data_IF_091170805499
#
_entry.id   IF_091170805499
#
_cell.length_a   1.000
_cell.length_b   1.000
_cell.length_c   1.000
_cell.angle_alpha   90.00
_cell.angle_beta   90.00
_cell.angle_gamma   90.00
#
_symmetry.space_group_name_H-M   'P 1'
#
loop_
_entity.id
_entity.type
_entity.pdbx_description
1 polymer ?
#
# COMPACT_ATOMS: atom_id res chain seq x y z
N UNK A 1 -14.00 -6.83 23.05
CA UNK A 1 -13.35 -5.91 23.62
C UNK A 1 -12.81 -4.88 22.89
N UNK A 2 -13.56 -3.78 23.27
CA UNK A 2 -12.81 -2.55 22.17
C UNK A 2 -11.74 -1.51 22.90
N UNK A 3 -10.10 -2.02 22.51
CA UNK A 3 -9.12 -1.30 22.25
C UNK A 3 -9.47 0.05 22.18
N UNK A 4 -10.45 1.16 23.00
CA UNK A 4 -9.80 2.43 22.42
C UNK A 4 -8.99 2.64 22.70
N UNK A 5 -7.72 2.86 21.44
CA UNK A 5 -6.54 3.31 21.11
C UNK A 5 -6.52 4.98 21.83
N UNK A 6 -6.03 4.70 23.00
CA UNK A 6 -5.83 6.07 23.55
C UNK A 6 -5.03 6.77 22.18
N UNK A 7 -5.66 8.07 21.75
CA UNK A 7 -5.27 8.82 20.40
C UNK A 7 -3.88 9.70 21.23
N UNK A 8 -2.79 9.21 20.80
CA UNK A 8 -1.51 10.33 21.56
C UNK A 8 -1.74 11.59 20.49
N UNK A 9 -2.18 12.21 21.29
CA UNK A 9 -1.97 13.92 21.02
C UNK A 9 -0.61 14.57 21.38
N UNK A 10 0.52 14.88 19.89
CA UNK A 10 1.18 15.75 20.34
C UNK A 10 1.20 17.23 21.18
N UNK A 11 1.68 17.31 22.40
CA UNK A 11 2.02 18.73 22.84
C UNK A 11 2.88 19.48 22.20
N UNK A 12 2.24 20.09 21.14
CA UNK A 12 2.59 21.00 20.29
C UNK A 12 2.89 22.19 19.97
N UNK A 13 2.47 22.75 21.37
CA UNK A 13 1.99 24.48 21.80
C UNK A 13 4.29 25.12 21.53
N UNK A 14 5.26 24.96 21.93
CA UNK A 14 6.61 25.25 21.89
C UNK A 14 6.80 24.77 20.46
N UNK A 15 6.16 24.25 19.29
CA UNK A 15 7.10 24.38 18.38
C UNK A 15 6.21 25.13 17.32
N UNK A 16 4.85 25.65 17.69
CA UNK A 16 4.37 26.21 16.77
C UNK A 16 5.17 27.93 16.51
N UNK A 17 6.32 28.06 17.86
CA UNK A 17 6.53 29.61 17.60
C UNK A 17 8.09 29.21 16.80
N UNK A 18 8.26 28.12 15.98
CA UNK A 18 9.34 28.06 14.89
C UNK A 18 9.61 28.24 13.54
N UNK A 19 10.52 28.37 13.09
CA UNK A 19 10.08 28.74 11.43
C UNK A 19 9.46 27.24 10.56
N UNK A 20 8.70 27.78 9.25
CA UNK A 20 8.48 26.76 9.03
C UNK A 20 9.43 26.23 7.87
N UNK A 21 9.80 24.94 7.31
CA UNK A 21 10.12 24.38 6.63
C UNK A 21 9.76 24.01 5.37
N UNK A 22 9.69 23.81 4.15
CA UNK A 22 9.15 24.04 3.23
C UNK A 22 9.21 22.21 2.55
N UNK A 23 8.20 20.68 2.51
CA UNK A 23 8.68 19.69 1.99
C UNK A 23 8.06 19.89 0.36
N UNK A 24 8.52 19.93 -0.59
CA UNK A 24 8.24 19.71 -2.23
C UNK A 24 7.90 18.09 -2.27
N UNK A 25 6.78 18.04 -2.96
CA UNK A 25 6.31 16.67 -3.38
C UNK A 25 6.93 16.85 -4.88
N UNK A 26 6.27 14.98 -5.67
CA UNK A 26 6.71 14.94 -7.02
C UNK A 26 5.64 15.67 -7.99
N UNK A 27 4.87 16.07 -7.65
CA UNK A 27 3.79 17.21 -8.07
C UNK A 27 4.27 18.82 -8.16
N UNK A 28 5.58 19.25 -7.67
CA UNK A 28 6.01 20.26 -7.06
C UNK A 28 5.25 20.84 -6.21
N UNK A 29 4.41 20.34 -5.20
CA UNK A 29 3.56 21.38 -4.30
C UNK A 29 4.31 21.38 -3.26
N UNK A 30 4.56 22.59 -2.28
CA UNK A 30 5.47 22.21 -1.22
C UNK A 30 4.06 22.18 -0.40
N UNK A 31 4.39 22.13 1.10
CA UNK A 31 3.94 21.52 2.24
C UNK A 31 4.61 21.54 3.02
N UNK A 32 4.08 22.73 3.99
CA UNK A 32 5.05 23.59 5.10
C UNK A 32 4.82 23.19 6.46
N UNK A 33 5.38 22.83 7.54
CA UNK A 33 6.02 22.27 8.61
C UNK A 33 6.68 23.08 9.84
N UNK A 34 6.36 23.16 10.80
CA UNK A 34 7.16 23.58 11.94
C UNK A 34 8.47 23.15 12.16
N UNK A 35 9.31 23.84 11.75
CA UNK A 35 10.75 23.35 12.16
C UNK A 35 11.19 22.43 13.37
N UNK A 36 10.71 23.18 14.85
CA UNK A 36 11.09 22.53 15.86
C UNK A 36 10.05 21.23 16.21
N UNK A 37 8.80 21.09 15.59
CA UNK A 37 7.84 19.51 15.24
C UNK A 37 8.81 18.86 14.46
N UNK A 38 9.48 19.19 13.20
CA UNK A 38 10.35 18.18 12.50
C UNK A 38 11.26 17.95 13.50
N UNK A 39 12.07 18.40 14.01
CA UNK A 39 13.58 18.17 14.62
C UNK A 39 13.06 17.19 15.63
N UNK A 40 11.97 17.49 16.40
CA UNK A 40 11.73 16.39 17.58
C UNK A 40 11.27 15.19 17.43
N UNK A 41 10.94 15.02 16.13
CA UNK A 41 10.36 13.42 15.39
C UNK A 41 11.71 12.99 14.79
N UNK A 42 11.95 13.83 13.56
CA UNK A 42 12.68 13.31 12.73
C UNK A 42 14.13 14.07 12.76
N UNK A 43 15.35 12.85 13.42
CA UNK A 43 16.40 12.66 13.75
C UNK A 43 17.81 13.26 12.98
N UNK A 44 17.68 12.36 11.59
CA UNK A 44 18.47 12.67 10.35
C UNK A 44 18.17 12.91 9.07
N UNK A 45 18.85 14.54 8.66
CA UNK A 45 18.37 14.77 7.56
C UNK A 45 18.72 14.05 6.29
N UNK A 46 19.30 13.35 6.32
CA UNK A 46 20.08 13.05 5.28
C UNK A 46 19.67 12.04 4.05
N UNK A 47 18.23 11.87 3.89
CA UNK A 47 17.49 11.51 2.97
C UNK A 47 16.69 12.30 2.73
N UNK A 48 16.72 12.70 1.43
CA UNK A 48 15.52 13.72 0.60
C UNK A 48 14.47 13.26 -0.06
N UNK A 49 13.95 12.30 0.32
CA UNK A 49 13.07 11.51 -0.67
C UNK A 49 11.91 11.87 -0.59
N UNK A 50 11.45 12.95 0.08
CA UNK A 50 10.46 13.68 0.30
C UNK A 50 10.15 14.16 -1.61
N UNK A 51 10.74 14.41 -2.27
CA UNK A 51 10.50 14.60 -3.86
C UNK A 51 9.90 13.33 -4.43
N UNK A 52 10.20 12.05 -4.11
CA UNK A 52 9.15 10.89 -4.62
C UNK A 52 8.09 10.71 -4.09
N UNK A 53 7.80 11.48 -3.29
CA UNK A 53 6.20 11.28 -2.34
C UNK A 53 5.13 12.34 -3.02
N UNK A 54 3.76 11.73 -3.13
CA UNK A 54 2.90 12.98 -3.87
C UNK A 54 2.52 13.87 -2.30
N UNK A 55 2.19 15.26 -2.97
CA UNK A 55 2.10 16.46 -1.61
C UNK A 55 0.89 16.06 -0.84
N UNK A 56 0.22 15.25 -1.50
CA UNK A 56 -1.58 14.42 -0.91
C UNK A 56 -0.67 13.69 0.43
N UNK A 57 0.44 12.84 0.11
CA UNK A 57 1.24 11.88 1.40
C UNK A 57 1.77 12.48 2.31
N UNK A 58 2.64 13.73 1.46
CA UNK A 58 3.15 14.50 2.94
C UNK A 58 2.17 15.45 3.58
N UNK A 59 1.28 15.51 3.18
CA UNK A 59 0.08 16.61 3.90
C UNK A 59 -0.38 15.42 4.78
N UNK A 60 -0.43 14.12 4.56
CA UNK A 60 -1.04 13.10 5.85
C UNK A 60 -0.15 13.04 6.43
N UNK A 61 1.30 12.83 6.02
CA UNK A 61 2.52 12.55 7.23
C UNK A 61 2.38 14.14 7.85
N UNK A 62 2.35 15.38 7.74
CA UNK A 62 1.80 16.70 8.44
C UNK A 62 1.30 16.40 9.30
N UNK A 63 -0.21 16.00 8.67
CA UNK A 63 -1.34 15.91 9.76
C UNK A 63 -0.70 15.06 10.75
N UNK A 64 -0.61 13.87 10.60
CA UNK A 64 0.08 12.81 11.86
C UNK A 64 0.83 14.00 12.59
N UNK A 65 1.77 14.70 12.42
CA UNK A 65 2.80 14.86 13.30
C UNK A 65 2.31 16.46 14.45
N UNK A 66 1.27 16.37 13.67
CA UNK A 66 0.26 17.87 14.61
C UNK A 66 -0.80 17.05 15.94
N UNK A 67 -1.33 16.13 14.73
CA UNK A 67 -2.85 15.31 15.44
C UNK A 67 -2.48 13.75 15.81
N UNK A 68 -1.46 13.06 15.93
CA UNK A 68 -1.11 12.18 16.28
C UNK A 68 -1.57 10.93 15.33
N UNK A 69 -2.64 11.43 13.91
CA UNK A 69 -3.43 10.71 13.39
C UNK A 69 -3.52 11.21 12.53
N UNK A 70 -3.95 10.85 11.04
CA UNK A 70 -4.10 11.83 9.74
C UNK A 70 -5.59 10.93 8.35
N UNK A 71 -5.72 11.88 8.20
CA UNK A 71 -6.90 11.60 6.79
C UNK A 71 -6.93 10.82 6.13
N UNK A 72 -7.98 9.40 6.37
CA UNK A 72 -7.94 8.43 4.87
C UNK A 72 -8.28 9.42 3.65
N UNK A 73 -7.44 9.59 2.35
CA UNK A 73 -7.91 9.83 1.33
C UNK A 73 -9.67 9.54 1.05
N UNK A 74 -10.35 9.77 0.32
CA UNK A 74 -11.21 9.67 -0.24
C UNK A 74 -11.04 8.79 -1.43
N UNK A 75 -11.44 8.00 -1.62
CA UNK A 75 -11.20 6.58 -2.96
C UNK A 75 -11.62 7.96 -4.35
N UNK A 76 -10.75 7.48 -5.47
CA UNK A 76 -10.41 8.47 -6.37
C UNK A 76 -11.11 8.12 -7.34
N UNK A 77 -11.22 8.97 -8.85
CA UNK A 77 -11.86 8.32 -10.19
C UNK A 77 -11.04 7.42 -10.41
N UNK A 78 -11.63 6.42 -10.87
CA UNK A 78 -10.90 4.77 -11.89
C UNK A 78 -9.94 5.62 -13.06
N UNK A 79 -8.58 5.24 -12.34
CA UNK A 79 -7.61 5.12 -14.01
C UNK A 79 -7.96 4.23 -14.93
N UNK A 80 -8.42 5.19 -16.05
CA UNK A 80 -8.95 3.60 -17.26
C UNK A 80 -7.47 3.40 -17.68
N UNK A 81 -6.58 2.32 -16.81
CA UNK A 81 -5.71 1.86 -17.64
C UNK A 81 -6.75 0.77 -18.66
N UNK A 82 -6.47 0.75 -20.16
CA UNK A 82 -7.23 0.17 -21.29
C UNK A 82 -6.07 -1.11 -21.10
N UNK A 83 -7.27 -2.32 -20.26
CA UNK A 83 -7.11 -3.55 -20.44
C UNK A 83 -6.58 -4.33 -21.83
N UNK A 84 -5.34 -4.30 -22.21
CA UNK A 84 -4.88 -5.27 -23.29
C UNK A 84 -5.74 -5.28 -24.89
N UNK A 85 -5.09 -4.51 -25.63
CA UNK A 85 -5.33 -4.77 -27.02
C UNK A 85 -4.35 -4.02 -27.58
N UNK A 86 -2.77 -4.74 -27.29
CA UNK A 86 -1.49 -4.87 -28.47
C UNK A 86 -0.93 -6.12 -28.38
N UNK A 87 -1.48 -6.85 -29.21
CA UNK A 87 -0.79 -7.71 -29.95
C UNK A 87 0.04 -7.41 -31.06
N UNK A 88 1.14 -7.11 -31.06
CA UNK A 88 1.47 -6.92 -32.36
C UNK A 88 2.22 -8.34 -33.34
N UNK A 89 1.36 -8.90 -33.53
CA UNK A 89 1.62 -10.52 -34.17
C UNK A 89 0.70 -9.84 -35.64
N UNK A 90 1.87 -9.52 -36.53
CA UNK A 90 1.59 -9.54 -37.72
C UNK A 90 1.42 -10.96 -38.22
N UNK A 91 0.11 -11.20 -38.64
CA UNK A 91 -0.31 -12.20 -39.76
C UNK A 91 -1.18 -13.48 -39.79
N UNK A 92 -2.43 -13.19 -39.30
CA UNK A 92 -3.31 -13.91 -39.41
C UNK A 92 -4.65 -13.79 -39.52
N UNK A 93 -5.46 -13.43 -40.53
CA UNK A 93 -6.60 -13.22 -40.77
C UNK A 93 -7.84 -14.16 -39.39
N UNK A 94 -7.60 -13.70 -38.18
CA UNK A 94 -8.66 -14.30 -37.43
C UNK A 94 -9.67 -13.40 -36.64
N UNK A 95 -11.08 -14.24 -37.01
CA UNK A 95 -12.26 -13.06 -36.75
C UNK A 95 -12.19 -12.46 -35.01
N UNK A 96 -12.22 -10.89 -35.37
CA UNK A 96 -12.47 -10.00 -34.39
C UNK A 96 -13.48 -10.15 -33.58
N UNK A 97 -13.28 -11.27 -32.35
CA UNK A 97 -14.26 -11.15 -31.46
C UNK A 97 -14.13 -9.88 -30.32
N UNK A 98 -15.74 -9.60 -30.37
CA UNK A 98 -15.96 -8.40 -29.84
C UNK A 98 -15.33 -7.92 -28.63
N UNK A 99 -14.73 -6.59 -28.78
CA UNK A 99 -14.04 -6.32 -27.73
C UNK A 99 -15.75 -5.62 -26.66
N UNK A 100 -15.59 -6.33 -25.00
CA UNK A 100 -16.03 -5.85 -24.51
C UNK A 100 -15.84 -3.97 -24.02
N UNK A 101 -16.22 -3.67 -24.83
CA UNK A 101 -16.28 -2.23 -24.29
C UNK A 101 -16.69 -2.02 -23.14
N UNK A 102 -15.86 -1.57 -22.16
CA UNK A 102 -16.80 -1.09 -20.49
C UNK A 102 -17.51 -0.07 -20.57
N UNK A 103 -18.51 -0.24 -20.07
CA UNK A 103 -19.81 0.31 -20.53
C UNK A 103 -19.56 1.50 -19.30
N UNK A 104 -19.91 2.93 -19.96
CA UNK A 104 -20.46 4.06 -19.24
C UNK A 104 -19.77 4.56 -18.47
N UNK A 105 -19.60 6.44 -17.61
CA UNK A 105 -19.15 6.36 -16.07
C UNK A 105 -18.99 5.56 -14.91
N UNK A 106 -18.52 4.93 -14.80
CA UNK A 106 -18.59 4.12 -13.72
C UNK A 106 -18.26 5.09 -12.78
N UNK A 107 -19.73 3.82 -11.86
CA UNK A 107 -20.34 4.69 -10.57
C UNK A 107 -18.77 4.55 -9.28
N UNK A 108 -17.72 3.88 -9.17
CA UNK A 108 -17.14 3.24 -8.68
C UNK A 108 -15.87 4.18 -8.48
N UNK A 109 -15.54 4.04 -7.34
CA UNK A 109 -14.06 5.17 -7.20
C UNK A 109 -12.85 4.33 -6.90
N UNK A 110 -11.66 4.47 -7.18
CA UNK A 110 -11.08 3.75 -7.07
C UNK A 110 -10.10 3.90 -5.64
N UNK A 111 -9.45 2.82 -5.65
CA UNK A 111 -8.85 3.03 -3.91
C UNK A 111 -7.44 2.79 -4.36
N UNK A 112 -7.30 2.77 -5.33
CA UNK A 112 -5.06 3.25 -5.36
C UNK A 112 -4.56 4.11 -4.57
N UNK A 113 -5.22 5.57 -5.10
CA UNK A 113 -4.65 7.07 -4.51
C UNK A 113 -4.51 6.02 -2.19
N UNK A 114 -5.57 5.47 -2.34
CA UNK A 114 -6.04 5.54 -0.82
C UNK A 114 -5.30 4.27 0.33
N UNK A 115 -4.93 3.39 -1.03
CA UNK A 115 -3.87 1.99 -0.77
C UNK A 115 -2.59 2.35 -0.56
N UNK A 116 -2.39 3.33 -1.63
CA UNK A 116 -0.71 3.83 -1.78
C UNK A 116 -0.36 4.94 -0.69
N UNK A 117 -1.16 5.70 -0.53
CA UNK A 117 -1.20 6.61 1.04
C UNK A 117 -1.08 6.19 1.97
N UNK A 118 -1.54 4.98 2.50
CA UNK A 118 -1.33 4.12 3.68
C UNK A 118 0.04 3.22 3.14
N UNK A 119 0.24 2.53 2.05
CA UNK A 119 1.85 1.67 2.12
C UNK A 119 2.59 3.06 1.74
N UNK A 120 2.61 4.03 1.53
CA UNK A 120 4.00 5.38 1.83
C UNK A 120 4.08 5.72 3.17
N UNK A 121 3.09 5.85 3.99
CA UNK A 121 3.17 6.40 4.97
C UNK A 121 3.84 5.18 6.06
N UNK A 122 3.31 3.91 6.05
CA UNK A 122 3.86 2.93 6.81
C UNK A 122 5.12 3.10 6.49
N UNK A 123 6.12 3.01 5.57
CA UNK A 123 7.14 3.18 5.06
C UNK A 123 8.01 4.69 5.26
N UNK A 124 7.34 5.48 5.48
CA UNK A 124 7.87 6.76 6.33
C UNK A 124 7.71 6.74 7.42
N UNK A 125 6.66 5.78 8.52
CA UNK A 125 6.74 5.25 9.71
C UNK A 125 7.81 4.58 10.02
N UNK A 126 7.98 3.32 9.23
CA UNK A 126 8.83 2.26 9.54
C UNK A 126 10.67 2.92 9.16
N UNK A 127 10.63 3.78 8.65
CA UNK A 127 12.11 4.18 7.91
C UNK A 127 12.79 5.26 8.92
N UNK A 128 11.86 6.05 9.50
CA UNK A 128 12.34 7.34 10.62
C UNK A 128 11.81 6.60 12.40
N UNK A 129 12.08 5.45 12.49
CA UNK A 129 11.30 4.82 13.79
C UNK A 129 10.09 5.65 14.22
N UNK A 130 9.53 5.81 13.51
CA UNK A 130 7.94 6.65 13.88
C UNK A 130 6.90 5.24 14.19
N UNK A 131 6.84 4.50 15.07
CA UNK A 131 6.08 3.20 15.26
C UNK A 131 4.71 3.49 15.60
N UNK A 132 4.39 4.43 15.75
CA UNK A 132 2.78 4.98 16.05
C UNK A 132 2.53 4.75 14.47
N UNK A 133 3.04 5.81 13.49
CA UNK A 133 3.21 6.44 12.17
C UNK A 133 2.70 4.55 11.57
N UNK A 134 3.65 3.87 11.66
CA UNK A 134 3.73 2.78 11.33
C UNK A 134 2.81 1.53 11.79
N UNK A 135 2.44 1.06 12.62
CA UNK A 135 1.07 0.66 12.91
C UNK A 135 -0.05 1.34 13.22
N UNK A 136 -0.58 2.53 12.68
CA UNK A 136 -1.65 2.93 12.25
C UNK A 136 -1.77 2.78 10.89
N UNK A 137 -1.20 3.41 9.99
CA UNK A 137 -0.94 3.26 8.93
C UNK A 137 -1.17 2.28 8.18
N UNK A 138 -0.29 0.71 8.50
CA UNK A 138 -0.90 -0.66 7.98
C UNK A 138 -2.06 -1.07 8.71
N UNK A 139 -2.48 -0.59 9.79
CA UNK A 139 -4.49 -1.30 10.50
C UNK A 139 -5.15 -0.11 9.61
N UNK A 140 -5.05 0.74 9.13
CA UNK A 140 -5.74 1.67 8.19
C UNK A 140 -5.73 0.76 6.71
N UNK A 141 -4.09 0.80 6.39
CA UNK A 141 -4.00 -0.04 4.88
C UNK A 141 -5.05 -1.51 5.29
N UNK A 142 -4.86 -2.26 6.18
CA UNK A 142 -5.88 -3.08 6.25
C UNK A 142 -7.25 -3.16 6.17
N UNK A 143 -7.92 -2.63 6.52
CA UNK A 143 -8.93 -1.74 7.01
C UNK A 143 -9.91 -1.62 5.44
N UNK A 144 -8.90 -0.53 4.79
CA UNK A 144 -9.32 0.19 3.61
C UNK A 144 -8.97 -0.87 2.73
N UNK A 145 -8.58 -2.09 2.92
CA UNK A 145 -8.46 -3.58 1.82
C UNK A 145 -9.52 -3.85 2.03
N UNK A 146 -9.81 -4.23 3.12
CA UNK A 146 -11.18 -4.74 3.18
C UNK A 146 -12.22 -4.41 2.41
N UNK A 147 -12.52 -3.06 3.00
CA UNK A 147 -13.63 -2.12 2.44
C UNK A 147 -13.97 -1.92 0.96
N UNK A 148 -12.31 -2.01 0.14
CA UNK A 148 -12.14 -1.81 -1.02
C UNK A 148 -12.99 -3.42 -1.67
N UNK A 149 -12.33 -4.47 -1.33
CA UNK A 149 -13.03 -6.13 -1.36
C UNK A 149 -14.60 -6.30 -1.22
N UNK A 150 -15.13 -5.56 -0.09
CA UNK A 150 -16.79 -5.49 -0.26
C UNK A 150 -17.47 -4.59 -0.62
N UNK A 151 -17.02 -3.59 -1.95
CA UNK A 151 -17.31 -2.32 -1.62
C UNK A 151 -17.13 -2.10 -3.59
N UNK A 152 -16.01 -3.12 -4.14
CA UNK A 152 -15.60 -2.94 -5.53
C UNK A 152 -15.80 -4.02 -6.85
N UNK A 153 -16.22 -4.40 -7.63
CA UNK A 153 -16.19 -5.46 -8.62
C UNK A 153 -15.04 -5.91 -8.56
N UNK A 154 -15.11 -7.28 -8.47
CA UNK A 154 -13.93 -8.12 -8.36
C UNK A 154 -12.64 -7.51 -9.44
N UNK A 155 -12.98 -7.33 -10.07
CA UNK A 155 -11.72 -6.63 -11.45
C UNK A 155 -11.32 -5.56 -10.95
N UNK A 156 -11.85 -4.70 -10.63
CA UNK A 156 -11.54 -3.48 -10.22
C UNK A 156 -10.81 -3.48 -8.98
N UNK A 157 -11.05 -4.43 -7.80
CA UNK A 157 -10.50 -4.59 -6.64
C UNK A 157 -9.40 -5.03 -6.93
N UNK A 158 -9.03 -5.97 -7.54
CA UNK A 158 -7.82 -6.82 -8.19
C UNK A 158 -6.93 -5.68 -8.86
N UNK A 159 -7.32 -4.70 -9.74
CA UNK A 159 -6.30 -3.49 -10.37
C UNK A 159 -5.62 -2.65 -9.23
N UNK A 160 -6.68 -2.49 -8.41
CA UNK A 160 -6.33 -1.98 -7.05
C UNK A 160 -4.68 -2.43 -6.16
N UNK A 161 -4.94 -3.86 -6.43
CA UNK A 161 -4.06 -4.69 -5.54
C UNK A 161 -2.89 -4.75 -6.31
N UNK A 162 -3.28 -5.25 -7.41
CA UNK A 162 -1.70 -4.76 -8.86
C UNK A 162 -0.72 -3.72 -8.87
N UNK A 163 -1.52 -2.75 -8.35
CA UNK A 163 -0.74 -1.24 -8.58
C UNK A 163 -0.16 -1.25 -6.75
N UNK A 164 -0.80 -1.32 -5.59
CA UNK A 164 -0.30 -2.05 -4.79
C UNK A 164 1.05 -2.69 -4.31
N UNK A 165 0.98 -4.24 -5.29
CA UNK A 165 2.21 -4.59 -5.28
C UNK A 165 2.97 -3.96 -6.11
N UNK A 166 2.87 -3.62 -7.05
CA UNK A 166 3.89 -3.03 -8.57
C UNK A 166 4.60 -1.94 -7.34
N UNK A 167 3.69 -1.03 -6.57
CA UNK A 167 4.25 0.37 -5.54
C UNK A 167 5.80 -0.41 -4.74
N UNK A 168 5.13 -1.66 -3.97
CA UNK A 168 5.89 -2.82 -2.91
C UNK A 168 7.31 -3.16 -3.62
N UNK A 169 7.09 -3.92 -4.79
CA UNK A 169 8.32 -4.45 -5.35
C UNK A 169 8.86 -3.68 -6.50
N UNK A 170 8.45 -2.44 -6.91
CA UNK A 170 9.10 -1.61 -7.50
C UNK A 170 10.87 -1.09 -6.64
N UNK A 171 11.61 -1.01 -7.98
CA UNK A 171 13.27 -0.75 -7.91
C UNK A 171 12.83 0.87 -7.61
N UNK A 172 11.97 1.60 -6.49
CA UNK A 172 12.67 2.46 -6.40
C UNK A 172 13.67 2.51 -5.14
N UNK A 173 14.30 3.64 -5.28
CA UNK A 173 15.29 4.42 -4.72
C UNK A 173 16.11 4.07 -2.96
N UNK A 174 14.78 3.33 -2.26
CA UNK A 174 14.64 2.69 -1.20
C UNK A 174 14.13 1.20 -1.25
N UNK A 175 14.71 0.26 -1.89
CA UNK A 175 14.50 -1.00 -2.32
C UNK A 175 15.00 -2.19 -0.98
N UNK A 176 16.40 -1.69 -0.86
CA UNK A 176 17.33 -2.16 0.40
C UNK A 176 17.08 -2.27 1.92
N UNK A 177 15.61 -1.16 2.15
CA UNK A 177 14.91 -0.69 3.00
C UNK A 177 14.16 -2.13 3.63
N UNK A 178 14.47 -2.25 5.29
CA UNK A 178 13.55 -3.12 5.90
C UNK A 178 12.91 -2.99 5.77
N UNK A 179 12.12 -1.56 5.82
CA UNK A 179 10.31 -1.08 5.60
C UNK A 179 9.93 -1.56 4.52
N UNK A 180 10.78 -1.61 3.25
CA UNK A 180 10.02 -2.46 2.48
C UNK A 180 9.69 -3.75 2.15
N UNK A 181 11.14 -4.79 2.50
CA UNK A 181 10.90 -6.03 3.26
C UNK A 181 9.31 -6.68 4.31
N UNK A 182 9.41 -5.30 5.04
CA UNK A 182 8.12 -5.81 5.85
C UNK A 182 6.80 -5.26 5.17
N UNK A 183 6.71 -4.69 4.25
CA UNK A 183 5.76 -4.04 3.72
C UNK A 183 5.41 -5.50 3.03
N UNK A 184 6.44 -6.23 1.87
CA UNK A 184 6.52 -6.81 0.72
C UNK A 184 5.81 -8.39 1.72
N UNK A 185 6.51 -8.39 2.63
CA UNK A 185 5.97 -9.76 3.85
C UNK A 185 4.70 -9.36 4.07
N UNK A 186 4.05 -8.58 4.49
CA UNK A 186 2.72 -8.34 5.23
C UNK A 186 1.56 -8.47 3.73
N UNK A 187 2.11 -7.70 2.98
CA UNK A 187 1.04 -8.16 1.53
C UNK A 187 1.60 -9.52 0.80
N UNK A 188 2.38 -9.75 0.58
CA UNK A 188 2.20 -11.44 0.40
C UNK A 188 1.65 -12.71 1.23
N UNK A 189 1.52 -12.46 2.55
CA UNK A 189 0.93 -13.06 3.63
C UNK A 189 -0.63 -12.82 3.63
N UNK A 190 -1.26 -11.73 3.62
CA UNK A 190 -2.28 -11.14 3.40
C UNK A 190 -3.01 -11.79 2.07
N UNK A 191 -2.17 -11.95 0.85
CA UNK A 191 -2.56 -12.39 -0.35
C UNK A 191 -2.74 -14.08 -0.14
N UNK A 192 -1.80 -14.87 0.69
CA UNK A 192 -1.81 -16.76 0.60
C UNK A 192 -3.34 -16.83 1.23
N UNK A 193 -3.43 -15.98 1.94
CA UNK A 193 -5.31 -15.67 2.82
C UNK A 193 -6.30 -16.10 1.51
N UNK A 194 -6.23 -15.77 0.43
CA UNK A 194 -6.95 -14.96 -0.84
C UNK A 194 -6.52 -15.71 -2.08
N UNK A 195 -4.96 -16.21 -2.12
CA UNK A 195 -4.52 -17.19 -3.19
C UNK A 195 -5.71 -17.19 -4.13
N UNK A 196 -7.00 -17.79 -4.09
CA UNK A 196 -8.50 -17.94 -5.28
C UNK A 196 -8.28 -17.25 -5.86
N UNK A 197 -8.32 -15.46 -5.67
CA UNK A 197 -8.33 -14.10 -6.28
C UNK A 197 -7.55 -14.12 -7.17
N UNK A 198 -6.15 -14.90 -7.17
CA UNK A 198 -4.64 -14.69 -7.84
C UNK A 198 -4.64 -15.50 -9.10
N UNK A 199 -5.20 -16.07 -9.18
CA UNK A 199 -5.79 -16.89 -10.52
C UNK A 199 -5.90 -16.27 -11.17
N UNK A 200 -7.06 -15.31 -11.11
CA UNK A 200 -7.54 -14.60 -11.89
C UNK A 200 -7.19 -13.32 -12.22
N UNK A 201 -5.87 -13.20 -11.65
CA UNK A 201 -5.05 -11.80 -12.32
C UNK A 201 -3.82 -12.82 -13.14
N UNK A 202 -3.90 -12.02 -14.64
CA UNK A 202 -2.75 -12.22 -15.13
C UNK A 202 -1.49 -12.16 -14.69
N UNK A 203 -0.89 -13.19 -14.51
CA UNK A 203 0.15 -13.22 -13.50
C UNK A 203 2.00 -12.50 -14.73
N UNK A 204 2.00 -12.14 -15.87
CA UNK A 204 1.86 -11.10 -16.51
C UNK A 204 1.97 -9.77 -16.09
N UNK A 205 0.66 -9.34 -15.34
CA UNK A 205 0.61 -7.77 -14.75
C UNK A 205 1.39 -7.90 -13.37
N UNK A 206 1.61 -8.86 -12.87
CA UNK A 206 2.38 -8.89 -11.96
C UNK A 206 3.87 -8.71 -11.83
N UNK A 207 4.36 -9.37 -13.17
CA UNK A 207 5.49 -9.63 -13.45
C UNK A 207 6.18 -8.13 -13.75
N UNK A 208 6.44 -6.98 -12.65
CA UNK A 208 7.37 -5.94 -12.54
C UNK A 208 8.56 -6.29 -12.05
N UNK A 209 9.25 -6.76 -12.60
CA UNK A 209 10.97 -6.99 -11.98
C UNK A 209 11.48 -8.10 -11.75
N UNK A 210 12.65 -8.95 -11.11
CA UNK A 210 13.63 -9.66 -10.62
C UNK A 210 12.99 -11.38 -10.22
N UNK A 211 11.43 -11.75 -10.36
CA UNK A 211 10.59 -13.05 -9.85
C UNK A 211 11.05 -12.80 -8.26
N UNK A 212 11.46 -11.43 -7.62
CA UNK A 212 10.58 -11.53 -5.99
C UNK A 212 9.00 -11.62 -5.42
N UNK A 213 8.66 -10.92 -5.56
CA UNK A 213 7.42 -11.03 -5.77
C UNK A 213 7.01 -12.45 -5.58
N UNK A 214 7.33 -13.07 -6.74
CA UNK A 214 6.88 -14.97 -6.92
C UNK A 214 7.47 -15.54 -5.52
N UNK A 215 8.95 -15.13 -5.72
CA UNK A 215 9.27 -15.44 -4.34
C UNK A 215 8.60 -15.37 -3.08
N UNK A 216 8.26 -14.75 -2.94
CA UNK A 216 7.52 -14.23 -1.29
C UNK A 216 6.32 -14.76 -1.68
N UNK A 217 5.75 -14.80 -2.17
CA UNK A 217 4.46 -15.74 -2.61
C UNK A 217 4.05 -17.13 -2.40
N UNK A 218 5.37 -17.73 -2.79
CA UNK A 218 6.11 -18.73 -2.26
C UNK A 218 6.24 -19.14 -1.61
N UNK A 219 7.10 -18.40 -0.71
CA UNK A 219 7.42 -18.33 0.48
C UNK A 219 6.62 -18.27 1.51
N UNK A 220 5.38 -17.47 1.23
CA UNK A 220 4.50 -17.65 2.39
C UNK A 220 3.48 -18.97 2.54
N UNK A 221 3.52 -18.93 1.15
CA UNK A 221 2.48 -20.07 1.06
C UNK A 221 2.90 -21.13 1.40
N UNK A 222 4.27 -21.63 1.30
CA UNK A 222 4.40 -22.94 1.95
C UNK A 222 5.01 -22.43 3.47
N UNK A 223 4.91 -21.51 3.72
CA UNK A 223 4.97 -20.88 5.17
C UNK A 223 3.71 -21.40 6.14
N UNK A 224 2.30 -20.80 5.54
CA UNK A 224 1.16 -21.23 5.58
C UNK A 224 0.66 -23.18 5.86
N UNK A 225 1.13 -23.80 4.73
CA UNK A 225 0.72 -24.92 4.52
C UNK A 225 1.47 -25.68 5.59
N UNK A 226 2.82 -25.30 6.41
CA UNK A 226 3.40 -25.81 7.50
C UNK A 226 2.25 -25.19 8.49
N UNK A 227 2.27 -24.18 8.86
CA UNK A 227 1.36 -23.63 10.05
C UNK A 227 -0.26 -24.65 9.98
N UNK A 228 -0.86 -24.90 9.08
CA UNK A 228 -2.06 -25.65 8.87
C UNK A 228 -1.83 -27.12 9.47
N UNK A 229 -0.65 -28.09 8.63
CA UNK A 229 -0.30 -28.77 9.25
C UNK A 229 0.07 -29.26 10.62
N UNK A 230 0.84 -28.70 10.89
CA UNK A 230 1.10 -28.60 12.80
C UNK A 230 -0.43 -28.21 13.42
N UNK A 231 -1.11 -27.38 12.74
CA UNK A 231 -2.54 -27.17 13.77
C UNK A 231 -3.34 -28.65 13.66
N UNK A 232 -3.35 -29.32 12.37
CA UNK A 232 -4.09 -30.51 12.22
C UNK A 232 -3.65 -31.45 13.12
N UNK A 233 -1.96 -31.75 13.65
CA UNK A 233 -1.38 -32.31 14.25
C UNK A 233 -1.65 -32.40 15.79
N UNK A 234 -1.63 -30.86 16.57
CA UNK A 234 -2.16 -30.58 17.16
C UNK A 234 -3.86 -30.86 17.85
N UNK A 235 -4.56 -30.94 16.51
CA UNK A 235 -5.72 -31.21 17.06
C UNK A 235 -6.51 -32.61 16.72
N UNK A 236 -5.89 -33.59 16.71
CA UNK A 236 -5.86 -34.70 16.63
C UNK A 236 -5.89 -35.15 18.08
N UNK A 237 -6.55 -35.10 19.28
CA UNK A 237 -6.30 -36.05 20.21
C UNK A 237 -6.12 -37.08 20.29
N UNK A 238 -4.80 -37.26 21.15
CA UNK A 238 -4.54 -38.98 21.63
C UNK A 238 -5.92 -40.29 21.71
N UNK A 239 -5.71 -40.64 20.62
CA UNK A 239 -7.29 -41.60 20.82
C UNK A 239 -6.62 -42.56 21.38
N UNK A 240 -6.35 -42.51 22.96
CA UNK A 240 -6.02 -44.27 23.84
C UNK A 240 -7.34 -44.63 24.38
#
# INVERSE_FOLDING_TARGET
MGNEGSKYRPEISSFLESEMIALQGTDSVKVYVHEGLWNAIYKDVENCWWSSLPSGTIKRFVEFLYQGDYTTPPPGPLSVITMYGQGNDSGAKEKQKEITQFPAPTKFKGYEGVLLSHAELFIIGHSQDIDILRDTSFLKLNRDLEEAEAKLPKPIFLENIVELFRYSYSQNFMSNSPAWGDLQEHLSKMWVEKIELLHEIPISSLFIGEGKLMKDLMSATTKSLVEMKKKQQAAEPESA
#
